data_IF_096173370426
#
_entry.id   IF_096173370426
#
_cell.length_a   1.000
_cell.length_b   1.000
_cell.length_c   1.000
_cell.angle_alpha   90.00
_cell.angle_beta   90.00
_cell.angle_gamma   90.00
#
_symmetry.space_group_name_H-M   'P 1'
#
loop_
_entity.id
_entity.type
_entity.pdbx_description
1 polymer ?
#
# COMPACT_ATOMS: atom_id res chain seq x y z
N UNK A 1 -0.70 -1.05 6.97
CA UNK A 1 -1.49 -1.78 8.39
C UNK A 1 -2.41 -2.78 8.06
N UNK A 2 -2.68 -3.94 8.84
CA UNK A 2 -3.03 -5.05 9.12
C UNK A 2 -4.22 -5.46 10.26
N UNK A 3 -5.52 -5.63 9.66
CA UNK A 3 -6.60 -5.51 10.96
C UNK A 3 -6.58 -7.65 10.69
N UNK A 4 -6.31 -7.85 11.85
CA UNK A 4 -6.83 -9.55 11.71
C UNK A 4 -7.23 -10.31 12.80
N UNK A 5 -7.83 -11.38 11.95
CA UNK A 5 -9.45 -11.60 13.04
C UNK A 5 -9.77 -13.01 12.55
N UNK A 6 -9.94 -13.99 14.13
CA UNK A 6 -10.58 -15.17 13.81
C UNK A 6 -11.77 -15.25 12.78
N UNK A 7 -11.79 -16.49 12.36
CA UNK A 7 -13.43 -16.31 11.64
C UNK A 7 -14.40 -16.75 12.49
N UNK A 8 -14.39 -16.76 13.77
CA UNK A 8 -15.24 -15.91 14.74
C UNK A 8 -15.57 -14.57 14.24
N UNK A 9 -14.33 -14.03 15.36
CA UNK A 9 -14.51 -12.88 15.23
C UNK A 9 -15.25 -11.94 13.85
N UNK A 10 -14.68 -12.55 12.81
CA UNK A 10 -14.66 -12.10 11.69
C UNK A 10 -16.70 -11.84 11.50
N UNK A 11 -17.50 -12.99 11.52
CA UNK A 11 -18.62 -13.37 11.71
C UNK A 11 -19.60 -12.18 13.13
N UNK A 12 -18.31 -11.76 13.82
CA UNK A 12 -19.45 -11.33 14.88
C UNK A 12 -19.65 -9.89 14.63
N UNK A 13 -18.01 -9.39 13.89
CA UNK A 13 -18.08 -8.18 13.59
C UNK A 13 -19.11 -7.76 12.31
N UNK A 14 -18.98 -9.17 11.42
CA UNK A 14 -20.09 -8.67 9.97
C UNK A 14 -21.41 -8.32 10.60
N UNK A 15 -22.37 -8.89 12.40
CA UNK A 15 -23.53 -8.04 12.26
C UNK A 15 -22.88 -7.11 12.80
N UNK A 16 -22.14 -7.15 13.96
CA UNK A 16 -22.51 -5.74 14.51
C UNK A 16 -21.91 -4.37 13.78
N UNK A 17 -21.48 -4.90 12.21
CA UNK A 17 -21.10 -3.88 11.56
C UNK A 17 -19.83 -2.51 12.00
N UNK A 18 -18.77 -3.51 13.22
CA UNK A 18 -17.59 -3.39 13.30
C UNK A 18 -16.74 -3.20 12.91
N UNK A 19 -16.32 -4.52 11.58
CA UNK A 19 -15.28 -4.70 11.01
C UNK A 19 -15.16 -3.30 9.50
N UNK A 20 -16.95 -3.36 9.39
CA UNK A 20 -16.52 -2.11 8.16
C UNK A 20 -16.28 -0.62 8.79
N UNK A 21 -16.60 -0.15 10.03
CA UNK A 21 -15.93 0.70 10.96
C UNK A 21 -14.45 0.67 10.55
N UNK A 22 -13.62 -0.33 11.22
CA UNK A 22 -12.37 -0.55 11.36
C UNK A 22 -11.80 -0.64 9.77
N UNK A 23 -12.16 -1.19 8.70
CA UNK A 23 -11.87 -0.35 7.36
C UNK A 23 -12.01 0.85 7.36
N UNK A 24 -13.19 1.69 7.18
CA UNK A 24 -13.39 3.12 6.88
C UNK A 24 -12.13 3.77 7.66
N UNK A 25 -11.93 3.73 9.06
CA UNK A 25 -10.70 4.13 9.67
C UNK A 25 -9.80 4.05 8.98
N UNK A 26 -8.98 2.69 8.36
CA UNK A 26 -8.05 2.31 8.21
C UNK A 26 -7.89 3.05 6.54
N UNK A 27 -8.78 2.86 5.94
CA UNK A 27 -8.30 3.74 4.32
C UNK A 27 -8.86 4.72 4.76
N UNK A 28 -9.13 6.06 5.59
CA UNK A 28 -8.87 7.16 6.19
C UNK A 28 -8.07 7.76 6.63
N UNK A 29 -6.92 6.76 6.89
CA UNK A 29 -5.55 7.30 7.50
C UNK A 29 -4.33 6.35 7.22
N UNK A 30 -4.61 5.23 5.99
CA UNK A 30 -3.65 4.50 5.75
C UNK A 30 -3.96 4.10 4.00
N UNK A 31 -3.45 4.65 3.36
CA UNK A 31 -2.95 4.11 1.63
C UNK A 31 -2.90 2.54 1.31
N UNK A 32 -2.87 1.85 2.45
CA UNK A 32 -2.26 0.36 2.60
C UNK A 32 -2.41 -0.42 3.47
N UNK A 33 -3.65 -1.00 3.51
CA UNK A 33 -4.04 -1.91 4.47
C UNK A 33 -4.71 -3.14 3.89
N UNK A 34 -5.00 -4.09 4.75
CA UNK A 34 -5.36 -5.42 4.76
C UNK A 34 -6.19 -6.24 5.50
N UNK A 35 -6.69 -7.03 5.72
CA UNK A 35 -7.58 -7.74 6.24
C UNK A 35 -6.94 -9.38 6.35
N UNK A 36 -6.88 -9.96 7.25
CA UNK A 36 -5.72 -11.37 7.69
C UNK A 36 -6.87 -11.71 8.48
N UNK A 37 -7.20 -13.53 8.06
CA UNK A 37 -8.56 -14.05 8.49
C UNK A 37 -7.87 -15.33 8.75
N UNK A 38 -8.27 -16.06 9.64
CA UNK A 38 -7.72 -17.29 10.31
C UNK A 38 -8.63 -18.15 10.86
N UNK A 39 -8.60 -19.38 10.20
CA UNK A 39 -9.29 -20.76 10.61
C UNK A 39 -10.30 -20.98 9.61
N UNK A 40 -11.21 -22.16 10.20
CA UNK A 40 -11.80 -22.84 9.01
C UNK A 40 -13.37 -22.93 9.58
N UNK A 41 -14.47 -22.68 8.53
CA UNK A 41 -15.46 -22.89 8.58
C UNK A 41 -16.86 -23.81 8.81
N UNK A 42 -16.08 -25.03 8.86
CA UNK A 42 -16.53 -25.90 9.78
C UNK A 42 -16.09 -25.65 10.96
N UNK A 43 -15.07 -25.89 11.64
CA UNK A 43 -15.04 -25.40 12.73
C UNK A 43 -15.97 -24.14 13.40
N UNK A 44 -16.01 -22.69 12.82
CA UNK A 44 -17.19 -22.07 12.92
C UNK A 44 -18.37 -22.49 13.55
N UNK A 45 -18.71 -23.68 11.94
CA UNK A 45 -20.09 -23.99 12.21
C UNK A 45 -20.50 -24.99 13.45
N UNK A 46 -19.34 -25.52 13.56
CA UNK A 46 -19.65 -26.68 14.87
C UNK A 46 -20.06 -25.81 16.53
N UNK A 47 -18.95 -24.79 16.24
CA UNK A 47 -19.38 -23.60 17.70
C UNK A 47 -20.33 -23.10 17.59
N UNK A 48 -21.07 -22.88 16.39
CA UNK A 48 -22.45 -22.10 16.03
C UNK A 48 -23.57 -22.52 16.35
N UNK A 49 -23.51 -24.10 16.06
CA UNK A 49 -24.56 -25.16 16.39
C UNK A 49 -24.39 -25.59 17.92
N UNK A 50 -23.41 -25.65 18.61
CA UNK A 50 -23.19 -25.41 19.77
C UNK A 50 -24.29 -24.31 20.80
N UNK A 51 -24.27 -23.55 19.79
CA UNK A 51 -24.59 -22.03 20.44
C UNK A 51 -25.92 -22.01 20.06
N UNK A 52 -26.80 -23.32 19.53
CA UNK A 52 -28.39 -22.67 18.88
C UNK A 52 -28.48 -22.46 17.72
N UNK A 53 -27.23 -22.11 17.09
CA UNK A 53 -27.42 -21.65 15.19
C UNK A 53 -28.14 -22.62 15.04
N UNK A 54 -28.54 -22.48 13.48
CA UNK A 54 -28.77 -23.80 12.60
C UNK A 54 -28.37 -23.36 11.25
N UNK A 55 -26.93 -22.22 10.94
CA UNK A 55 -26.11 -21.90 10.19
C UNK A 55 -25.71 -23.71 9.56
N UNK A 56 -25.53 -23.61 8.69
CA UNK A 56 -24.82 -24.78 7.43
C UNK A 56 -23.73 -23.97 6.61
N UNK A 57 -22.54 -24.84 6.76
CA UNK A 57 -21.15 -24.72 6.15
C UNK A 57 -21.39 -23.65 4.75
N UNK A 58 -22.28 -24.28 4.32
CA UNK A 58 -22.83 -23.79 2.50
C UNK A 58 -22.87 -22.17 3.05
N UNK A 59 -24.06 -22.22 3.71
CA UNK A 59 -24.74 -20.56 4.34
C UNK A 59 -23.57 -19.46 4.73
N UNK A 60 -22.41 -20.27 6.19
CA UNK A 60 -21.23 -19.72 6.27
C UNK A 60 -20.71 -19.01 5.30
N UNK A 61 -20.31 -20.10 4.16
CA UNK A 61 -19.23 -19.85 3.05
C UNK A 61 -20.19 -18.14 2.21
N UNK A 62 -21.28 -18.41 2.03
CA UNK A 62 -21.68 -17.94 1.28
C UNK A 62 -22.07 -16.45 1.51
N UNK A 63 -22.10 -15.94 2.77
CA UNK A 63 -22.27 -15.13 3.66
C UNK A 63 -21.12 -14.27 3.59
N UNK A 64 -20.00 -15.26 4.14
CA UNK A 64 -18.39 -14.57 4.01
C UNK A 64 -17.96 -14.28 2.83
N UNK A 65 -18.26 -14.96 1.78
CA UNK A 65 -17.54 -14.86 0.54
C UNK A 65 -18.31 -13.32 0.24
N UNK A 66 -19.60 -12.92 0.40
CA UNK A 66 -20.30 -11.91 -0.61
C UNK A 66 -19.95 -11.14 0.63
N UNK A 67 -19.58 -10.88 1.69
CA UNK A 67 -19.39 -9.71 2.54
C UNK A 67 -17.61 -9.37 2.10
N UNK A 68 -16.86 -10.21 1.83
CA UNK A 68 -15.48 -10.27 1.27
C UNK A 68 -15.40 -9.52 -0.02
N UNK A 69 -16.28 -9.81 -0.74
CA UNK A 69 -16.59 -9.38 -1.99
C UNK A 69 -16.87 -7.74 -2.54
N UNK A 70 -17.58 -7.83 -1.15
CA UNK A 70 -17.80 -6.19 -0.88
C UNK A 70 -16.58 -5.66 -0.16
N UNK A 71 -15.91 -6.44 0.61
CA UNK A 71 -14.46 -5.19 1.06
C UNK A 71 -13.67 -5.21 -0.16
N UNK A 72 -13.49 -6.10 -0.78
CA UNK A 72 -12.71 -6.22 -2.20
C UNK A 72 -13.26 -4.74 -3.13
N UNK A 73 -14.48 -4.65 -3.20
CA UNK A 73 -14.88 -3.79 -3.81
C UNK A 73 -15.09 -2.04 -3.79
N UNK A 74 -15.60 -2.56 -2.47
CA UNK A 74 -15.29 -0.80 -1.42
C UNK A 74 -14.26 -0.02 -1.17
N UNK A 75 -13.27 -1.04 -0.67
CA UNK A 75 -11.81 -0.77 -0.10
C UNK A 75 -10.62 -1.10 -1.01
N UNK A 76 -10.79 -2.21 -2.14
CA UNK A 76 -9.61 -1.88 -2.52
C UNK A 76 -8.52 -3.12 -1.46
N UNK A 77 -8.49 -3.16 -0.52
CA UNK A 77 -8.03 -3.86 0.06
C UNK A 77 -7.66 -5.41 -0.25
N UNK A 78 -6.17 -5.59 1.02
CA UNK A 78 -5.35 -6.80 0.49
C UNK A 78 -6.08 -7.80 1.18
N UNK A 79 -6.86 -8.76 1.26
CA UNK A 79 -7.25 -9.82 1.73
C UNK A 79 -6.42 -11.39 2.08
N UNK A 80 -6.73 -11.95 2.87
CA UNK A 80 -5.06 -13.31 3.00
C UNK A 80 -6.35 -13.83 3.88
N UNK A 81 -6.29 -15.36 3.74
CA UNK A 81 -7.07 -16.29 4.58
C UNK A 81 -5.87 -17.32 4.76
N UNK A 82 -6.01 -17.92 6.06
CA UNK A 82 -5.02 -18.76 6.75
C UNK A 82 -6.00 -19.97 7.25
N UNK A 83 -5.70 -21.26 7.21
CA UNK A 83 -6.43 -22.25 7.84
C UNK A 83 -5.92 -22.19 9.51
N UNK A 84 -4.75 -21.49 10.03
CA UNK A 84 -4.47 -21.18 11.72
C UNK A 84 -4.27 -20.18 11.43
N UNK A 85 -4.19 -19.83 13.10
CA UNK A 85 -3.51 -18.43 13.19
C UNK A 85 -1.62 -18.71 13.51
N UNK A 86 -1.26 -19.77 12.72
CA UNK A 86 0.28 -19.83 12.94
C UNK A 86 0.23 -19.35 11.53
N UNK A 87 -0.08 -20.20 10.68
CA UNK A 87 0.21 -19.45 9.24
C UNK A 87 -0.07 -18.36 8.83
N UNK A 88 -1.46 -17.46 9.75
CA UNK A 88 -1.40 -16.22 9.32
C UNK A 88 -0.73 -15.26 10.07
N UNK A 89 -0.25 -15.80 11.30
CA UNK A 89 1.18 -14.90 11.75
C UNK A 89 2.07 -15.22 10.79
N UNK A 90 2.63 -16.20 10.48
CA UNK A 90 3.61 -16.51 9.38
C UNK A 90 3.60 -15.65 8.11
N UNK A 91 2.74 -15.42 7.56
CA UNK A 91 2.22 -14.74 5.95
C UNK A 91 2.78 -13.17 6.69
N UNK A 92 1.99 -12.62 7.60
CA UNK A 92 1.94 -11.24 8.32
C UNK A 92 3.43 -10.64 8.68
N UNK A 93 4.43 -11.81 9.13
CA UNK A 93 5.92 -11.32 8.98
C UNK A 93 6.33 -11.05 7.45
N UNK A 94 6.25 -12.43 6.91
CA UNK A 94 6.92 -12.43 5.66
C UNK A 94 6.21 -10.93 4.72
N UNK A 95 4.96 -10.84 4.74
CA UNK A 95 4.54 -10.03 4.45
C UNK A 95 5.24 -8.16 4.77
N UNK A 96 5.35 -8.09 6.18
CA UNK A 96 6.46 -7.24 6.81
C UNK A 96 7.94 -7.22 6.60
N UNK A 97 8.02 -8.43 6.38
CA UNK A 97 9.91 -8.15 5.96
C UNK A 97 9.56 -7.94 3.99
N UNK A 98 8.97 -8.11 3.14
CA UNK A 98 9.10 -7.72 2.07
C UNK A 98 8.54 -6.65 1.40
N UNK A 99 7.96 -6.08 2.65
CA UNK A 99 7.54 -4.37 2.62
C UNK A 99 8.70 -3.90 2.92
N UNK A 100 9.02 -4.13 4.01
CA UNK A 100 10.61 -3.71 4.99
C UNK A 100 11.96 -3.39 3.40
N UNK A 101 11.89 -4.76 3.53
CA UNK A 101 12.69 -4.85 2.18
C UNK A 101 12.59 -4.27 1.02
N UNK A 102 11.71 -4.36 0.49
CA UNK A 102 10.89 -3.43 -0.77
C UNK A 102 11.40 -2.00 -0.42
N UNK A 103 10.97 -1.72 0.18
CA UNK A 103 10.97 -0.01 0.39
C UNK A 103 12.89 0.62 0.99
N UNK A 104 13.70 -0.58 1.45
CA UNK A 104 15.10 -0.38 1.26
C UNK A 104 15.46 -0.84 -0.13
N UNK A 105 14.85 -1.48 -0.78
CA UNK A 105 16.10 -1.43 -2.22
C UNK A 105 15.18 -0.92 -3.14
N UNK A 106 13.93 -0.85 -3.11
CA UNK A 106 13.20 0.14 -4.44
C UNK A 106 12.92 1.29 -3.76
N UNK A 107 13.36 2.35 -3.59
CA UNK A 107 13.05 3.58 -2.82
C UNK A 107 12.86 4.65 -3.76
N UNK A 108 12.70 4.37 -5.05
CA UNK A 108 12.46 5.03 -6.63
C UNK A 108 11.03 4.64 -6.67
N UNK A 109 10.36 3.25 -6.57
CA UNK A 109 9.02 2.92 -7.09
C UNK A 109 8.38 2.87 -5.69
N UNK A 110 8.62 2.38 -4.54
CA UNK A 110 7.91 2.79 -3.16
C UNK A 110 6.94 4.27 -3.18
N UNK A 111 7.91 5.00 -3.47
CA UNK A 111 7.44 6.40 -3.57
C UNK A 111 6.65 7.30 -4.16
N UNK A 112 5.86 6.21 -5.20
CA UNK A 112 4.80 6.59 -5.80
C UNK A 112 3.61 7.04 -5.27
N UNK A 113 3.37 7.20 -3.33
CA UNK A 113 2.21 7.73 -3.09
C UNK A 113 2.81 8.39 -1.64
N UNK A 114 4.00 8.96 -1.26
CA UNK A 114 4.64 9.18 0.24
C UNK A 114 4.40 11.23 -0.65
N UNK A 115 2.82 11.20 -0.39
CA UNK A 115 2.82 12.98 -0.43
C UNK A 115 4.05 13.31 0.26
N UNK A 116 4.51 14.36 -0.08
CA UNK A 116 5.71 14.84 0.44
C UNK A 116 4.83 16.23 1.34
N UNK A 117 4.51 16.73 2.45
CA UNK A 117 4.23 18.55 2.28
C UNK A 117 4.92 19.36 1.53
N UNK A 118 5.43 18.99 0.46
CA UNK A 118 6.48 20.05 -0.38
C UNK A 118 5.94 19.44 -2.16
N UNK A 119 5.26 20.03 -2.91
CA UNK A 119 4.81 19.83 -4.41
C UNK A 119 6.22 19.51 -5.38
N UNK A 120 6.80 20.57 -4.81
CA UNK A 120 8.23 20.44 -5.41
C UNK A 120 8.57 19.23 -5.43
N UNK A 121 8.64 18.62 -4.35
CA UNK A 121 9.66 17.13 -4.11
C UNK A 121 8.85 16.37 -4.57
N UNK A 122 7.74 16.02 -4.47
CA UNK A 122 7.11 15.23 -4.89
C UNK A 122 6.72 15.33 -6.56
N UNK A 123 6.84 16.54 -7.59
CA UNK A 123 7.17 16.65 -8.66
C UNK A 123 8.36 15.76 -9.31
N UNK A 124 9.29 16.13 -8.12
CA UNK A 124 10.93 15.73 -8.74
C UNK A 124 11.05 14.33 -8.26
N UNK A 125 9.92 13.52 -7.30
CA UNK A 125 10.06 11.83 -7.22
C UNK A 125 8.96 11.35 -8.69
N UNK A 126 8.63 12.25 -9.12
CA UNK A 126 7.68 11.27 -10.24
C UNK A 126 8.82 10.79 -11.63
N UNK A 127 9.66 11.75 -11.57
CA UNK A 127 10.88 11.79 -12.67
C UNK A 127 11.95 10.22 -12.45
N UNK A 128 11.99 9.19 -13.28
CA UNK A 128 12.67 7.59 -13.44
C UNK A 128 13.94 7.96 -12.87
N UNK A 129 14.09 7.56 -11.76
CA UNK A 129 15.63 7.27 -10.80
C UNK A 129 15.83 8.47 -10.14
N UNK A 130 15.38 8.97 -9.93
CA UNK A 130 14.98 10.36 -8.69
C UNK A 130 14.86 9.53 -7.52
N UNK A 131 15.58 9.95 -6.35
CA UNK A 131 14.85 8.94 -4.96
C UNK A 131 15.13 10.05 -4.00
N UNK A 132 14.77 10.00 -2.91
CA UNK A 132 14.48 10.95 -2.21
C UNK A 132 15.51 11.99 -1.75
N UNK A 133 16.87 10.90 -1.65
CA UNK A 133 18.36 11.49 -0.92
C UNK A 133 18.13 12.24 -2.42
N UNK A 134 18.09 11.91 -3.74
CA UNK A 134 18.23 13.10 -4.58
C UNK A 134 17.97 14.25 -4.73
N UNK A 135 16.34 14.03 -4.34
CA UNK A 135 15.41 15.15 -4.30
C UNK A 135 15.74 16.57 -3.13
N UNK A 136 16.53 15.96 -2.10
CA UNK A 136 16.82 16.72 -1.09
C UNK A 136 17.85 17.43 -1.84
N UNK A 137 18.92 16.70 -2.31
CA UNK A 137 20.01 17.52 -3.15
C UNK A 137 19.71 18.33 -4.07
N UNK A 138 19.34 17.79 -4.93
CA UNK A 138 18.14 18.67 -5.84
C UNK A 138 17.69 20.24 -4.90
N UNK A 139 17.08 20.56 -4.22
CA UNK A 139 16.66 21.11 -3.77
C UNK A 139 17.37 22.07 -3.25
N UNK A 140 18.25 21.60 -2.56
CA UNK A 140 19.52 21.89 -1.48
C UNK A 140 20.17 22.93 -2.24
N UNK A 141 20.24 22.17 -3.93
CA UNK A 141 21.69 22.58 -4.67
C UNK A 141 21.03 23.61 -5.55
N UNK A 142 19.44 23.88 -5.98
CA UNK A 142 19.07 24.44 -6.86
C UNK A 142 18.32 25.40 -6.43
N UNK A 143 17.44 25.15 -4.99
CA UNK A 143 16.44 26.38 -4.36
C UNK A 143 15.49 26.03 -4.85
N UNK A 144 14.92 26.27 -6.19
CA UNK A 144 13.58 26.42 -7.24
C UNK A 144 13.73 25.25 -8.20
N UNK A 145 12.29 24.76 -8.41
CA UNK A 145 12.22 24.01 -9.84
C UNK A 145 12.33 24.31 -10.77
N UNK A 146 12.19 25.99 -11.10
CA UNK A 146 12.72 26.78 -12.20
C UNK A 146 14.11 26.45 -12.69
N UNK A 147 15.43 26.98 -11.58
CA UNK A 147 16.41 26.32 -11.54
C UNK A 147 16.88 25.13 -11.73
N UNK A 148 16.19 24.62 -11.20
CA UNK A 148 16.64 22.54 -11.84
C UNK A 148 16.33 22.58 -12.88
N UNK A 149 15.04 23.45 -13.52
CA UNK A 149 15.08 23.41 -14.93
C UNK A 149 15.98 24.15 -15.70
N UNK A 150 15.99 24.84 -15.46
CA UNK A 150 17.37 25.71 -16.22
C UNK A 150 19.14 24.30 -16.46
N UNK A 151 19.19 23.36 -15.31
CA UNK A 151 20.20 22.38 -15.21
C UNK A 151 21.48 22.88 -15.08
N UNK A 152 21.73 23.90 -14.71
CA UNK A 152 23.17 24.18 -14.15
C UNK A 152 23.61 24.16 -12.74
N UNK A 153 22.41 24.09 -11.75
CA UNK A 153 22.52 23.73 -10.06
C UNK A 153 22.68 22.14 -10.11
N UNK A 154 22.39 21.56 -11.04
CA UNK A 154 22.03 19.98 -10.91
C UNK A 154 23.62 19.35 -11.21
N UNK A 155 24.57 20.12 -11.93
CA UNK A 155 25.95 19.82 -11.54
C UNK A 155 26.90 19.74 -10.34
N UNK A 156 25.50 20.32 -9.26
CA UNK A 156 26.54 20.43 -7.97
C UNK A 156 25.73 19.16 -7.24
N UNK A 157 24.86 18.53 -7.97
CA UNK A 157 23.82 17.50 -6.95
C UNK A 157 24.69 16.38 -7.06
N UNK A 158 25.38 15.85 -5.45
CA UNK A 158 25.99 14.45 -5.66
C UNK A 158 25.33 13.95 -6.38
N UNK A 159 26.42 12.98 -6.92
CA UNK A 159 26.22 11.21 -7.72
C UNK A 159 24.92 11.42 -8.82
N UNK A 160 24.54 12.87 -8.93
CA UNK A 160 23.91 12.51 -10.47
C UNK A 160 24.26 12.83 -11.43
N UNK A 161 23.96 11.72 -12.80
CA UNK A 161 25.17 11.51 -13.98
C UNK A 161 24.46 12.55 -14.31
N UNK A 162 25.47 12.70 -16.00
CA UNK A 162 24.61 13.72 -17.19
C UNK A 162 23.34 12.95 -17.69
N UNK A 163 23.27 11.15 -17.61
CA UNK A 163 21.79 11.00 -18.17
C UNK A 163 20.66 11.42 -17.14
N UNK A 164 20.63 11.60 -15.93
CA UNK A 164 19.78 12.03 -15.24
C UNK A 164 19.64 13.22 -15.14
N UNK A 165 20.61 14.14 -15.49
CA UNK A 165 20.63 15.30 -15.39
C UNK A 165 19.58 16.01 -16.67
N UNK A 166 20.42 15.61 -17.69
CA UNK A 166 18.91 15.54 -19.07
C UNK A 166 17.87 15.41 -18.81
N UNK A 167 17.33 14.09 -18.26
CA UNK A 167 16.32 13.95 -17.91
C UNK A 167 15.05 14.50 -16.81
N UNK A 168 16.20 14.96 -16.28
CA UNK A 168 15.57 16.46 -15.18
C UNK A 168 14.82 17.43 -16.06
N UNK A 169 15.97 17.93 -16.49
CA UNK A 169 15.77 19.21 -17.52
C UNK A 169 14.68 19.12 -18.90
N UNK A 170 14.52 17.45 -19.38
CA UNK A 170 13.75 17.71 -20.67
C UNK A 170 12.29 17.43 -19.67
N UNK A 171 12.32 16.77 -18.31
CA UNK A 171 11.14 16.74 -18.07
C UNK A 171 10.32 17.96 -17.10
N UNK A 172 11.03 18.92 -17.23
CA UNK A 172 10.64 20.12 -16.28
C UNK A 172 10.32 20.72 -17.59
N UNK A 173 10.83 20.97 -19.05
CA UNK A 173 10.90 22.31 -19.95
C UNK A 173 10.15 21.57 -21.42
N UNK A 174 9.19 20.03 -21.13
CA UNK A 174 8.75 19.90 -22.43
C UNK A 174 7.63 19.92 -22.54
N UNK A 175 6.95 20.42 -23.26
CA UNK A 175 5.69 20.93 -23.67
C UNK A 175 4.82 19.86 -24.02
N UNK A 176 6.04 18.79 -24.54
CA UNK A 176 5.10 17.34 -24.99
C UNK A 176 4.80 16.44 -24.21
N UNK A 177 4.59 15.31 -23.75
CA UNK A 177 4.17 13.67 -23.13
C UNK A 177 6.10 13.55 -23.40
N UNK A 178 6.30 13.06 -22.09
CA UNK A 178 7.49 12.77 -22.00
C UNK A 178 7.85 11.17 -21.58
N UNK A 179 8.03 10.27 -22.24
CA UNK A 179 8.41 8.40 -22.33
C UNK A 179 9.72 8.22 -22.07
N UNK A 180 9.97 7.58 -21.02
CA UNK A 180 11.10 6.77 -20.63
C UNK A 180 10.82 5.76 -21.25
N UNK A 181 11.78 4.88 -22.02
CA UNK A 181 12.14 3.27 -22.16
C UNK A 181 12.17 2.95 -20.82
N UNK A 182 11.89 1.69 -20.68
CA UNK A 182 12.21 0.80 -19.15
C UNK A 182 13.19 0.09 -19.45
#
# INVERSE_FOLDING_TARGET
>A
LIEAKSIDDLFNSMRNGHLMRQLDNMDANNGNYGLVIWGEIGGYVSRARERGSSITASQALKQMTGFLGRVVADFGCLIYRAPNVSEAAQFMVALHEKTYKKASRHGAQAIRRVSTNDVRKDMLLAIPGIGPDMVEAIIEACGSIEEAACGDCLRNVPRMGKVLRNRVVEVLTSEEEVRFER
#
